data_IF_958367790167
#
_entry.id   IF_958367790167
#
_cell.length_a   1.000
_cell.length_b   1.000
_cell.length_c   1.000
_cell.angle_alpha   90.00
_cell.angle_beta   90.00
_cell.angle_gamma   90.00
#
_symmetry.space_group_name_H-M   'P 1'
#
loop_
_entity.id
_entity.type
_entity.pdbx_description
1 polymer ?
#
# COMPACT_ATOMS: atom_id res chain seq x y z
N UNK A 1 6.37 0.14 32.22
CA UNK A 1 6.74 -0.12 31.07
C UNK A 1 5.72 -0.37 30.23
N UNK A 2 4.73 -0.98 30.63
CA UNK A 2 3.79 -1.42 30.07
C UNK A 2 2.90 -0.11 28.85
N UNK A 3 2.99 0.90 29.19
CA UNK A 3 2.06 1.93 28.46
C UNK A 3 2.74 2.83 27.22
N UNK A 4 4.06 2.58 27.24
CA UNK A 4 4.81 2.95 26.13
C UNK A 4 4.51 1.88 25.08
N UNK A 5 4.87 0.37 25.25
CA UNK A 5 4.21 -0.48 24.76
C UNK A 5 3.14 -0.31 23.87
N UNK A 6 1.91 -0.46 24.45
CA UNK A 6 0.85 -0.42 24.30
C UNK A 6 0.25 1.18 23.50
N UNK A 7 0.71 2.61 23.65
CA UNK A 7 0.85 3.51 22.80
C UNK A 7 1.53 3.54 21.60
N UNK A 8 3.04 2.78 21.12
CA UNK A 8 3.28 2.51 20.12
C UNK A 8 2.35 1.49 19.02
N UNK A 9 1.77 0.81 19.91
CA UNK A 9 1.16 -0.52 19.09
C UNK A 9 -0.67 -0.05 18.69
N UNK A 10 -1.01 1.20 19.17
CA UNK A 10 -2.65 1.85 19.49
C UNK A 10 -1.76 2.76 17.78
N UNK A 11 -0.65 3.42 18.14
CA UNK A 11 -0.65 4.26 16.81
C UNK A 11 -0.48 3.30 15.87
N UNK A 12 0.60 2.25 15.49
CA UNK A 12 0.81 1.64 14.33
C UNK A 12 -0.53 0.91 13.84
N UNK A 13 -1.89 0.74 14.59
CA UNK A 13 -2.80 0.07 14.41
C UNK A 13 -3.63 1.86 13.89
N UNK A 14 -3.43 2.52 13.45
CA UNK A 14 -3.94 3.29 13.58
C UNK A 14 -5.24 4.36 14.08
N UNK A 15 -4.98 3.72 15.91
CA UNK A 15 -5.74 4.25 17.01
C UNK A 15 -5.31 5.59 17.43
N UNK A 16 -5.73 6.88 17.10
CA UNK A 16 -5.65 8.00 17.94
C UNK A 16 -6.47 8.89 18.48
N UNK A 17 -6.57 8.75 19.65
CA UNK A 17 -6.84 9.29 20.35
C UNK A 17 -9.09 9.13 20.00
N UNK A 18 -8.80 7.42 20.08
CA UNK A 18 -10.11 6.98 20.15
C UNK A 18 -11.10 6.32 18.62
N UNK A 19 -10.39 7.12 17.51
CA UNK A 19 -10.79 7.08 16.25
C UNK A 19 -9.70 5.85 15.54
N UNK A 20 -10.09 4.64 15.04
CA UNK A 20 -9.48 3.96 14.05
C UNK A 20 -9.62 4.46 12.79
N UNK A 21 -8.05 4.74 12.38
CA UNK A 21 -7.88 5.09 10.55
C UNK A 21 -7.06 3.99 9.76
N UNK A 22 -7.33 3.67 8.53
CA UNK A 22 -6.73 2.52 8.00
C UNK A 22 -5.52 3.12 7.35
N UNK A 23 -4.39 3.53 8.16
CA UNK A 23 -3.18 3.56 8.00
C UNK A 23 -2.57 3.09 7.13
N UNK A 24 -2.54 2.06 7.44
CA UNK A 24 -1.35 0.94 6.58
C UNK A 24 -2.29 1.15 4.99
N UNK A 25 -3.48 1.28 4.79
CA UNK A 25 -3.96 1.49 3.37
C UNK A 25 -3.54 2.80 3.06
N UNK A 26 -3.59 3.91 4.12
CA UNK A 26 -3.34 5.07 3.14
C UNK A 26 -1.85 4.88 2.68
N UNK A 27 -0.64 4.26 3.47
CA UNK A 27 0.92 3.99 3.46
C UNK A 27 1.29 3.34 1.99
N UNK A 28 0.32 2.36 1.94
CA UNK A 28 0.43 1.49 0.95
C UNK A 28 1.07 1.86 -0.35
N UNK A 29 -0.32 2.96 -0.54
CA UNK A 29 -0.23 3.45 -1.92
C UNK A 29 1.55 4.31 -2.26
N UNK A 30 2.35 4.72 -1.56
CA UNK A 30 3.34 5.54 -1.51
C UNK A 30 4.30 4.21 -2.17
N UNK A 31 4.89 3.45 -1.34
CA UNK A 31 6.10 2.09 -2.32
C UNK A 31 5.08 1.71 -3.55
N UNK A 32 3.67 1.19 -3.49
CA UNK A 32 3.01 0.84 -4.77
C UNK A 32 3.14 1.34 -5.58
N UNK A 33 2.80 2.55 -5.80
CA UNK A 33 3.27 3.58 -6.48
C UNK A 33 4.66 3.99 -7.24
N UNK A 34 5.97 4.41 -6.27
CA UNK A 34 6.74 4.50 -6.69
C UNK A 34 7.57 3.62 -7.51
N UNK A 35 7.44 2.41 -6.77
CA UNK A 35 8.24 1.61 -7.41
C UNK A 35 7.42 1.47 -8.95
N UNK A 36 6.35 1.04 -9.13
CA UNK A 36 6.14 1.08 -11.01
C UNK A 36 6.72 2.21 -11.75
N UNK A 37 6.60 3.83 -11.02
CA UNK A 37 7.08 4.67 -11.74
C UNK A 37 8.92 4.89 -11.90
N UNK A 38 9.59 3.80 -10.91
CA UNK A 38 10.89 3.50 -11.37
C UNK A 38 11.21 2.88 -11.95
N UNK A 39 10.28 1.69 -12.20
CA UNK A 39 10.42 0.87 -13.33
C UNK A 39 10.17 1.02 -15.03
N UNK A 40 8.94 2.20 -14.84
CA UNK A 40 8.81 2.33 -15.81
C UNK A 40 9.68 3.71 -16.72
N UNK A 41 10.44 4.63 -15.90
CA UNK A 41 10.89 5.35 -16.05
C UNK A 41 12.57 4.97 -16.98
N UNK A 42 13.35 3.79 -15.80
CA UNK A 42 13.58 2.92 -16.84
C UNK A 42 13.68 2.23 -18.05
N UNK A 43 12.59 1.72 -18.10
CA UNK A 43 12.15 1.46 -19.64
C UNK A 43 11.93 2.86 -20.55
N UNK A 44 11.46 4.12 -20.41
CA UNK A 44 11.56 5.13 -21.00
C UNK A 44 12.91 5.71 -21.44
N UNK A 45 13.73 5.28 -20.04
CA UNK A 45 14.64 5.79 -20.55
C UNK A 45 15.53 4.72 -21.42
N UNK A 46 15.86 3.53 -21.39
CA UNK A 46 16.08 2.83 -22.89
C UNK A 46 15.75 2.96 -23.45
N UNK A 47 14.62 3.41 -23.63
CA UNK A 47 14.14 3.26 -24.87
C UNK A 47 14.53 4.53 -25.94
N UNK A 48 14.45 5.72 -25.16
CA UNK A 48 15.46 7.04 -25.64
C UNK A 48 16.45 6.61 -25.78
N UNK A 49 17.43 5.92 -25.10
CA UNK A 49 19.05 5.84 -25.31
C UNK A 49 19.11 5.38 -26.50
N UNK A 50 18.23 4.34 -27.13
CA UNK A 50 18.05 3.04 -28.44
C UNK A 50 17.34 3.62 -29.12
N UNK A 51 16.16 4.43 -29.56
CA UNK A 51 15.61 5.69 -30.34
C UNK A 51 15.98 6.59 -29.79
N UNK A 52 16.47 7.54 -31.08
CA UNK A 52 16.22 9.29 -30.65
C UNK A 52 14.93 9.62 -31.48
N UNK A 53 14.15 9.92 -30.20
CA UNK A 53 12.39 10.33 -30.30
C UNK A 53 12.63 11.70 -30.43
N UNK A 54 12.35 12.63 -31.07
CA UNK A 54 12.29 14.25 -31.21
C UNK A 54 10.81 14.96 -30.55
N UNK A 55 10.48 14.80 -29.44
CA UNK A 55 9.54 14.77 -29.22
C UNK A 55 8.80 14.59 -27.27
N UNK A 56 8.31 15.85 -26.86
CA UNK A 56 7.63 15.61 -25.29
C UNK A 56 8.75 15.40 -24.37
N UNK A 57 9.71 14.52 -24.38
CA UNK A 57 10.60 13.45 -23.24
C UNK A 57 11.96 14.21 -23.17
N UNK A 58 12.16 14.60 -24.57
CA UNK A 58 13.39 15.42 -24.51
C UNK A 58 14.08 16.28 -23.49
N UNK A 59 12.83 17.40 -22.65
CA UNK A 59 13.03 18.15 -21.73
C UNK A 59 14.05 17.16 -20.72
N UNK A 60 13.92 15.91 -20.29
CA UNK A 60 14.08 15.40 -19.08
C UNK A 60 15.73 14.38 -19.25
N UNK A 61 15.40 13.73 -20.68
CA UNK A 61 16.52 12.76 -21.36
C UNK A 61 16.73 11.72 -20.41
N UNK A 62 17.53 10.85 -21.08
CA UNK A 62 17.44 9.62 -20.48
C UNK A 62 18.02 9.10 -18.90
N UNK A 63 19.20 10.45 -18.92
CA UNK A 63 19.72 10.81 -17.89
C UNK A 63 18.57 11.38 -16.75
N UNK A 64 17.91 12.01 -16.77
CA UNK A 64 16.64 12.34 -15.87
C UNK A 64 16.05 11.40 -15.60
N UNK A 65 15.30 10.23 -16.75
CA UNK A 65 14.76 9.25 -16.36
C UNK A 65 15.35 8.20 -15.17
N UNK A 66 16.89 7.91 -15.24
CA UNK A 66 17.41 7.44 -14.38
C UNK A 66 17.54 7.75 -12.93
N UNK A 67 17.88 8.61 -13.20
CA UNK A 67 17.80 9.49 -11.88
C UNK A 67 16.70 9.79 -11.10
N UNK A 68 15.27 10.04 -11.96
CA UNK A 68 14.02 9.89 -11.25
C UNK A 68 13.90 8.22 -10.64
N UNK A 69 13.85 7.24 -11.62
CA UNK A 69 14.11 5.88 -11.36
C UNK A 69 14.63 5.62 -10.10
N UNK A 70 15.86 6.25 -9.89
CA UNK A 70 16.91 5.59 -8.78
C UNK A 70 16.54 6.51 -7.52
N UNK A 71 15.75 7.87 -7.76
CA UNK A 71 15.07 8.54 -6.65
C UNK A 71 14.05 8.01 -6.30
N UNK A 72 13.02 7.38 -7.20
CA UNK A 72 11.55 7.07 -7.40
C UNK A 72 12.08 5.36 -5.71
N UNK A 73 12.80 4.92 -6.74
CA UNK A 73 13.17 3.89 -5.62
C UNK A 73 13.71 3.80 -4.54
N UNK A 74 14.54 4.92 -4.05
CA UNK A 74 14.64 4.93 -2.90
C UNK A 74 13.65 5.33 -1.97
N UNK A 75 12.71 6.76 -2.30
CA UNK A 75 11.91 7.10 -1.84
C UNK A 75 10.67 5.66 -1.55
N UNK A 76 10.01 4.82 -2.54
CA UNK A 76 9.79 3.90 -2.49
C UNK A 76 10.21 2.89 -0.84
N UNK A 77 11.49 2.68 -1.08
CA UNK A 77 12.40 1.88 0.44
C UNK A 77 11.92 2.56 1.86
N UNK A 78 11.82 3.62 1.34
CA UNK A 78 11.91 4.76 2.74
C UNK A 78 10.78 4.52 3.26
N UNK A 79 9.60 4.78 2.23
CA UNK A 79 7.77 4.96 2.39
C UNK A 79 7.39 3.55 2.95
N UNK A 80 8.11 2.02 2.18
CA UNK A 80 8.14 1.07 3.26
C UNK A 80 8.11 0.63 4.49
N UNK A 81 9.23 1.20 4.81
CA UNK A 81 9.09 1.06 6.18
C UNK A 81 8.06 1.26 7.14
N UNK A 82 7.12 2.78 6.96
CA UNK A 82 6.04 2.67 7.75
C UNK A 82 4.92 1.88 7.37
N UNK A 83 5.11 1.45 6.19
CA UNK A 83 3.91 0.72 5.65
C UNK A 83 4.06 -0.75 6.15
N UNK A 84 5.05 -1.42 6.34
CA UNK A 84 5.39 -2.54 6.53
C UNK A 84 5.09 -2.62 7.95
N UNK A 85 5.79 -1.60 8.76
CA UNK A 85 5.24 -1.59 10.49
C UNK A 85 3.90 -1.59 10.91
N UNK A 86 3.12 -0.65 10.03
CA UNK A 86 1.98 -0.38 10.22
C UNK A 86 0.54 -2.19 9.71
N UNK A 87 1.15 -2.79 8.40
CA UNK A 87 0.70 -3.98 8.04
C UNK A 87 1.48 -5.05 8.90
N UNK A 88 1.87 -5.11 9.19
CA UNK A 88 2.59 -6.46 10.42
C UNK A 88 2.02 -6.34 11.76
N UNK A 89 1.72 -4.76 12.35
CA UNK A 89 0.55 -4.64 12.98
C UNK A 89 -0.79 -5.45 13.54
N UNK A 90 -1.51 -4.79 11.73
CA UNK A 90 -2.25 -5.50 11.94
C UNK A 90 -2.53 -6.96 10.87
N UNK A 91 -1.39 -7.72 10.67
CA UNK A 91 -1.44 -8.88 10.51
C UNK A 91 -1.40 -9.80 12.05
N UNK A 92 -0.51 -9.13 13.12
CA UNK A 92 -1.22 -9.92 14.64
C UNK A 92 -2.21 -9.49 15.03
N UNK A 93 -2.52 -8.53 14.68
CA UNK A 93 -4.31 -8.39 15.33
C UNK A 93 -5.23 -9.20 14.58
N UNK A 94 -5.18 -9.63 13.59
CA UNK A 94 -6.20 -10.78 12.80
C UNK A 94 -5.99 -11.99 14.05
N UNK A 95 -7.53 -12.56 13.71
CA UNK A 95 -7.46 -13.45 14.90
C UNK A 95 -7.79 -14.72 14.08
N UNK A 96 -6.62 -15.54 13.88
CA UNK A 96 -6.33 -16.83 13.17
C UNK A 96 -7.57 -17.71 13.31
N UNK A 97 -8.12 -17.89 14.42
CA UNK A 97 -9.23 -18.42 15.06
C UNK A 97 -10.33 -18.16 14.16
N UNK A 98 -10.85 -17.22 14.08
CA UNK A 98 -11.91 -16.79 13.68
C UNK A 98 -11.99 -16.97 12.00
N UNK A 99 -10.72 -16.55 11.68
CA UNK A 99 -10.45 -16.02 10.46
C UNK A 99 -9.05 -16.66 10.04
N UNK A 100 -8.47 -18.33 9.60
CA UNK A 100 -7.17 -18.51 9.36
C UNK A 100 -7.19 -18.08 7.72
N UNK A 101 -8.19 -18.10 6.96
CA UNK A 101 -7.53 -17.66 5.73
C UNK A 101 -7.48 -16.05 5.56
N UNK A 102 -7.99 -15.35 6.45
CA UNK A 102 -7.82 -13.63 6.10
C UNK A 102 -6.35 -13.86 6.68
N UNK A 103 -5.97 -14.64 7.74
CA UNK A 103 -4.33 -14.33 8.32
C UNK A 103 -3.33 -15.40 6.87
N UNK A 104 -3.45 -16.35 6.27
CA UNK A 104 -2.80 -16.54 5.30
C UNK A 104 -2.48 -15.85 4.07
N UNK A 105 -3.80 -15.11 3.54
CA UNK A 105 -3.48 -13.82 2.66
C UNK A 105 -2.97 -12.94 2.90
N UNK A 106 -3.07 -12.25 4.39
CA UNK A 106 -1.96 -11.84 4.96
C UNK A 106 -0.34 -11.93 5.23
N UNK A 107 0.11 -13.05 5.35
CA UNK A 107 0.96 -13.63 5.48
C UNK A 107 1.60 -13.46 3.99
N UNK A 108 0.74 -13.87 2.77
CA UNK A 108 1.14 -14.25 1.75
C UNK A 108 1.64 -12.75 0.56
N UNK A 109 0.78 -11.42 1.47
CA UNK A 109 0.75 -10.33 1.02
C UNK A 109 1.75 -9.73 1.14
N UNK A 110 2.00 -9.60 2.71
CA UNK A 110 3.42 -9.75 3.17
C UNK A 110 4.60 -9.91 3.03
N UNK A 111 4.46 -11.02 2.71
CA UNK A 111 5.64 -11.95 1.82
C UNK A 111 6.58 -11.21 0.48
N UNK A 112 5.15 -11.11 -0.49
CA UNK A 112 5.19 -11.01 -1.79
C UNK A 112 5.64 -9.25 -1.66
N UNK A 113 5.08 -8.49 -0.72
CA UNK A 113 5.99 -7.08 -0.55
C UNK A 113 7.19 -6.95 0.33
N UNK A 114 7.88 -8.34 0.78
CA UNK A 114 8.70 -7.82 1.37
C UNK A 114 10.08 -8.49 0.57
N UNK A 115 9.30 -9.24 -0.55
CA UNK A 115 10.68 -9.80 -2.25
C UNK A 115 10.52 -8.91 -2.43
N UNK A 116 9.77 -7.96 -3.08
CA UNK A 116 9.83 -6.30 -3.99
C UNK A 116 10.90 -5.50 -2.98
N UNK A 117 10.83 -5.57 -1.96
CA UNK A 117 11.35 -4.72 -0.60
C UNK A 117 12.57 -4.71 -0.94
N UNK A 118 12.74 -6.43 -1.11
CA UNK A 118 14.20 -6.94 -1.62
C UNK A 118 15.06 -6.91 -2.67
N UNK A 119 14.35 -6.60 -4.27
CA UNK A 119 14.30 -6.46 -5.49
C UNK A 119 14.90 -4.69 -5.65
N UNK A 120 13.59 -3.86 -4.41
CA UNK A 120 13.63 -2.45 -4.41
C UNK A 120 15.28 -2.41 -4.26
N UNK A 121 15.74 -3.12 -3.08
CA UNK A 121 16.77 -2.08 -2.85
C UNK A 121 18.33 -3.02 -3.28
N UNK A 122 18.14 -4.21 -3.97
CA UNK A 122 19.01 -4.73 -4.59
C UNK A 122 19.47 -3.62 -5.83
N UNK A 123 18.36 -3.19 -6.60
CA UNK A 123 18.42 -2.15 -7.48
C UNK A 123 18.97 -0.70 -7.00
N UNK A 124 18.51 -0.11 -6.02
CA UNK A 124 18.96 0.61 -5.27
C UNK A 124 20.29 0.78 -4.99
N UNK A 125 20.87 -0.36 -4.54
CA UNK A 125 22.45 -0.81 -4.40
C UNK A 125 23.08 -0.90 -5.10
N UNK A 126 22.92 -1.33 -6.47
CA UNK A 126 23.79 -1.49 -7.86
C UNK A 126 23.59 -0.62 -8.67
N UNK A 127 22.47 0.42 -8.84
CA UNK A 127 22.07 1.75 -9.63
C UNK A 127 22.68 2.68 -8.79
N UNK A 128 23.08 2.57 -7.57
CA UNK A 128 23.98 3.43 -7.04
C UNK A 128 25.65 3.75 -7.29
N UNK A 129 25.95 2.75 -8.17
CA UNK A 129 27.71 2.15 -8.67
C UNK A 129 27.68 3.06 -9.67
N UNK A 130 26.57 3.30 -10.81
CA UNK A 130 26.90 3.26 -12.44
C UNK A 130 26.44 4.77 -12.83
N UNK A 131 27.52 5.35 -13.69
CA UNK A 131 27.54 6.50 -14.46
C UNK A 131 25.68 6.96 -14.59
N UNK A 132 25.36 8.37 -14.08
CA UNK A 132 23.76 8.97 -13.76
C UNK A 132 22.61 7.72 -13.54
N UNK A 133 23.14 6.80 -12.73
CA UNK A 133 22.23 5.91 -12.48
C UNK A 133 21.33 4.78 -13.13
N UNK A 134 22.10 4.66 -14.71
CA UNK A 134 21.73 3.86 -15.69
C UNK A 134 21.44 2.23 -14.87
N UNK A 135 20.18 1.81 -15.15
CA UNK A 135 20.26 0.37 -15.17
C UNK A 135 20.87 -0.94 -15.83
N UNK A 136 21.11 -1.75 -15.08
CA UNK A 136 21.78 -2.80 -15.54
C UNK A 136 20.63 -3.80 -16.09
N UNK A 137 20.69 -4.22 -17.10
CA UNK A 137 19.91 -5.38 -17.40
C UNK A 137 19.14 -6.29 -16.89
N UNK A 138 20.54 -7.10 -16.23
CA UNK A 138 19.50 -7.42 -14.94
C UNK A 138 18.82 -6.52 -13.94
N UNK A 139 19.16 -5.65 -13.19
CA UNK A 139 18.39 -4.66 -12.43
C UNK A 139 16.65 -4.09 -13.41
N UNK A 140 16.68 -4.49 -14.59
CA UNK A 140 15.24 -4.21 -15.34
C UNK A 140 14.66 -5.65 -15.00
N UNK A 141 15.32 -6.59 -15.85
CA UNK A 141 14.30 -7.91 -15.56
C UNK A 141 13.80 -7.96 -14.51
N UNK A 142 14.50 -7.92 -12.67
CA UNK A 142 14.54 -7.80 -11.78
C UNK A 142 13.04 -6.72 -11.18
N UNK A 143 13.05 -5.85 -11.73
CA UNK A 143 12.42 -4.55 -12.04
C UNK A 143 10.91 -4.71 -12.61
N UNK A 144 10.85 -5.88 -13.45
CA UNK A 144 10.09 -6.50 -13.84
C UNK A 144 9.43 -7.38 -13.38
N UNK A 145 10.21 -8.57 -12.80
CA UNK A 145 9.52 -9.35 -11.54
C UNK A 145 8.72 -8.75 -10.87
N UNK A 146 10.19 -8.28 -9.87
CA UNK A 146 8.72 -7.07 -8.68
C UNK A 146 7.79 -6.16 -9.38
N UNK A 147 7.56 -5.46 -10.42
CA UNK A 147 6.57 -5.37 -10.94
C UNK A 147 5.22 -5.88 -10.96
N UNK A 148 5.33 -7.71 -11.16
CA UNK A 148 4.33 -8.09 -11.57
C UNK A 148 4.25 -8.74 -9.53
N UNK A 149 5.12 -8.62 -8.96
CA UNK A 149 4.47 -9.21 -7.85
C UNK A 149 4.14 -8.20 -6.88
N UNK A 150 4.50 -7.01 -7.41
CA UNK A 150 3.41 -5.65 -6.53
C UNK A 150 2.30 -5.51 -7.09
N UNK A 151 1.84 -6.03 -8.77
CA UNK A 151 0.24 -5.88 -8.71
C UNK A 151 -0.36 -6.95 -8.15
N UNK A 152 0.18 -8.24 -7.88
CA UNK A 152 -0.35 -9.40 -7.34
C UNK A 152 -0.30 -9.38 -5.52
N UNK A 153 0.24 -8.60 -5.27
CA UNK A 153 0.32 -8.33 -3.60
C UNK A 153 -1.06 -6.79 -3.70
N UNK A 154 -1.24 -6.44 -4.77
CA UNK A 154 -2.02 -5.24 -4.20
C UNK A 154 -3.75 -6.27 -4.50
N UNK A 155 -3.33 -6.49 -4.94
CA UNK A 155 -4.94 -8.04 -5.69
C UNK A 155 -5.08 -8.62 -4.40
N UNK A 156 -3.93 -9.39 -3.83
CA UNK A 156 -4.77 -10.04 -2.46
C UNK A 156 -4.75 -9.02 -1.04
N UNK A 157 -4.27 -7.06 -1.62
CA UNK A 157 -4.29 -6.10 -0.32
C UNK A 157 -5.83 -6.06 -0.31
N UNK A 158 -6.50 -6.02 -1.31
CA UNK A 158 -7.57 -5.44 -2.02
C UNK A 158 -8.75 -6.59 -1.62
N UNK A 159 -8.68 -8.33 -1.97
CA UNK A 159 -8.94 -8.98 -1.52
C UNK A 159 -9.13 -9.12 -0.01
N UNK A 160 -8.66 -8.87 0.87
CA UNK A 160 -7.85 -8.75 2.29
C UNK A 160 -9.41 -7.08 2.53
N UNK A 161 -9.03 -6.51 2.22
CA UNK A 161 -10.15 -5.43 2.65
C UNK A 161 -11.13 -5.65 2.06
N UNK A 162 -11.78 -6.06 1.29
CA UNK A 162 -13.77 -6.22 0.17
C UNK A 162 -13.64 -7.55 0.83
N UNK A 163 -13.14 -8.69 1.85
CA UNK A 163 -13.75 -9.71 1.49
C UNK A 163 -13.67 -9.95 3.62
N UNK A 164 -12.65 -9.82 3.66
CA UNK A 164 -12.02 -10.04 5.67
C UNK A 164 -12.18 -8.55 6.22
N UNK A 165 -12.51 -7.13 5.43
CA UNK A 165 -12.33 -6.65 6.10
C UNK A 165 -10.80 -6.13 7.44
N UNK A 166 -10.09 -6.63 6.90
CA UNK A 166 -8.52 -6.39 7.52
C UNK A 166 -8.58 -5.00 7.74
N UNK A 167 -7.98 -4.27 8.71
CA UNK A 167 -7.67 -2.63 8.50
C UNK A 167 -8.69 -1.95 8.16
N UNK A 168 -9.88 -2.38 8.08
CA UNK A 168 -11.22 -1.24 7.87
C UNK A 168 -12.34 -1.53 8.99
N UNK A 169 -12.77 -2.57 9.23
CA UNK A 169 -13.62 -3.15 10.67
C UNK A 169 -13.48 -2.71 11.89
N UNK A 170 -11.76 -2.03 12.27
CA UNK A 170 -12.01 -1.46 13.37
C UNK A 170 -12.42 -0.15 13.34
N UNK A 171 -12.36 0.99 12.16
CA UNK A 171 -12.82 1.71 12.13
C UNK A 171 -13.75 2.28 12.86
N UNK A 172 -14.26 3.44 13.26
CA UNK A 172 -15.22 3.90 14.78
C UNK A 172 -16.55 4.05 14.00
N UNK A 173 -17.53 4.39 14.79
CA UNK A 173 -18.41 5.09 13.53
C UNK A 173 -18.70 6.12 13.26
N UNK A 174 -19.02 6.36 12.10
CA UNK A 174 -19.23 7.75 11.79
C UNK A 174 -19.98 9.19 12.95
N UNK A 175 -19.94 9.49 12.75
CA UNK A 175 -20.37 11.18 13.65
C UNK A 175 -21.92 10.77 13.11
N UNK A 176 -23.08 10.07 13.64
CA UNK A 176 -24.25 10.35 13.19
C UNK A 176 -24.83 11.78 12.78
N UNK A 177 -25.31 12.01 11.37
CA UNK A 177 -25.29 13.17 11.26
C UNK A 177 -26.67 14.08 11.92
N UNK A 178 -25.57 15.46 12.05
CA UNK A 178 -27.14 15.95 13.32
C UNK A 178 -28.16 15.91 11.77
N UNK A 179 -29.14 15.95 12.59
CA UNK A 179 -30.69 16.44 11.66
C UNK A 179 -30.58 17.44 10.99
N UNK A 180 -29.83 17.09 9.87
CA UNK A 180 -30.24 18.47 8.93
C UNK A 180 -31.79 18.71 8.91
N UNK A 181 -32.32 19.72 8.47
CA UNK A 181 -33.92 19.40 8.37
C UNK A 181 -34.27 19.56 6.63
N UNK A 182 -33.01 19.52 5.72
CA UNK A 182 -32.90 19.51 4.38
C UNK A 182 -32.07 19.20 3.72
N UNK A 183 -31.99 18.13 4.48
CA UNK A 183 -30.86 16.65 3.72
C UNK A 183 -31.70 15.43 4.43
N UNK A 184 -32.23 15.00 3.85
CA UNK A 184 -33.20 13.47 3.48
C UNK A 184 -32.26 12.30 3.03
N UNK A 185 -31.17 12.37 3.28
CA UNK A 185 -29.95 11.17 3.05
C UNK A 185 -30.94 9.94 2.87
N UNK A 186 -32.18 9.79 4.12
CA UNK A 186 -33.08 8.25 3.16
C UNK A 186 -34.01 8.40 2.21
N UNK A 187 -34.10 10.15 1.27
CA UNK A 187 -35.06 9.87 0.01
C UNK A 187 -34.31 9.95 -0.98
N UNK A 188 -32.61 10.43 -1.10
CA UNK A 188 -31.71 10.46 -1.82
C UNK A 188 -31.26 9.70 -1.80
N UNK A 189 -30.78 8.52 -1.17
CA UNK A 189 -30.53 7.13 -1.88
C UNK A 189 -31.17 6.02 -1.53
N UNK A 190 -32.32 6.06 -2.51
CA UNK A 190 -33.14 4.49 -2.85
C UNK A 190 -32.32 3.11 -2.87
N UNK A 191 -31.43 2.95 -1.31
CA UNK A 191 -30.29 1.70 -1.52
C UNK A 191 -31.52 0.89 -0.70
N UNK A 192 -31.98 0.01 -0.94
CA UNK A 192 -32.56 -0.98 -0.68
C UNK A 192 -31.82 -1.66 0.38
N UNK A 193 -32.73 -1.52 1.84
CA UNK A 193 -31.73 -2.16 3.69
C UNK A 193 -31.25 -3.38 2.76
N UNK A 194 -29.97 -3.14 2.69
CA UNK A 194 -29.16 -4.64 2.11
C UNK A 194 -28.87 -4.90 3.47
N UNK A 195 -27.89 -3.77 4.61
CA UNK A 195 -27.73 -4.20 5.80
C UNK A 195 -28.64 -5.39 6.57
N UNK A 196 -28.12 -6.61 7.16
CA UNK A 196 -29.26 -7.45 7.90
C UNK A 196 -29.31 -6.75 9.19
N UNK A 197 -30.39 -6.87 9.59
CA UNK A 197 -30.73 -6.34 11.07
C UNK A 197 -30.06 -6.95 12.05
N UNK A 198 -28.96 -6.07 12.64
CA UNK A 198 -28.25 -6.61 13.73
C UNK A 198 -28.98 -6.67 14.71
N UNK A 199 -29.77 -8.01 15.09
CA UNK A 199 -30.25 -9.00 16.26
C UNK A 199 -30.26 -8.33 17.29
N UNK A 200 -30.99 -7.46 17.90
CA UNK A 200 -30.82 -6.94 19.52
C UNK A 200 -30.23 -8.11 20.32
N UNK A 201 -30.08 -8.89 20.34
CA UNK A 201 -29.67 -10.10 21.29
C UNK A 201 -27.62 -9.80 21.73
N UNK A 202 -27.05 -8.87 20.50
CA UNK A 202 -25.69 -8.44 21.22
C UNK A 202 -25.43 -7.31 22.03
N UNK A 203 -26.76 -7.03 22.74
CA UNK A 203 -26.47 -5.82 23.76
C UNK A 203 -26.72 -6.81 25.61
N UNK A 204 -26.49 -7.96 25.47
CA UNK A 204 -26.46 -8.71 27.10
C UNK A 204 -25.14 -9.53 27.07
N UNK A 205 -24.12 -9.64 26.73
CA UNK A 205 -22.64 -10.12 27.09
C UNK A 205 -21.31 -8.64 27.69
#
# INVERSE_FOLDING_TARGET
MASFTKYVWSLLLGNAAGNASPIHAALIHFPATLYPIAFGSDLIGLALDRFPVTTLVQGLGARGLYALSYYATAAALVTTIPAALTGLAEYFAINKTRSPEAKSYAFWHGALNFATGGIALFNFLTKRKTIDYAPYNFNVFLSGVGFVIVFSSLYLGGHMVYKYGVGVRRMGTGVEPTPNPNSDLKTELNVPEILPKVSEKAKKI
#
